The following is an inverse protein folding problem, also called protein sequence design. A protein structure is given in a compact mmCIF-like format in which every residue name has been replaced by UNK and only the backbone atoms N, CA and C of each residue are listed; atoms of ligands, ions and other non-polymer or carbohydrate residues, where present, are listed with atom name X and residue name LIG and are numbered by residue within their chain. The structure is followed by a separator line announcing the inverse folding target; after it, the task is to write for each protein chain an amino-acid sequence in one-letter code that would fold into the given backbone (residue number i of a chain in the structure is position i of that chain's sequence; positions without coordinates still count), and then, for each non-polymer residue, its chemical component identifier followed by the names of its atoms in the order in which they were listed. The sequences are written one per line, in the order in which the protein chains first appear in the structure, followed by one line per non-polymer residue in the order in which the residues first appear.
data_IF_466977898602
#
_entry.id   IF_466977898602
#
_cell.length_a   1.000
_cell.length_b   1.000
_cell.length_c   1.000
_cell.angle_alpha   90.00
_cell.angle_beta   90.00
_cell.angle_gamma   90.00
#
_symmetry.space_group_name_H-M   'P 1'
#
loop_
_entity.id
_entity.type
_entity.pdbx_description
1 polymer ?
#
# COMPACT_ATOMS: atom_id res chain seq x y z
N UNK A 1 13.39 -9.18 3.42
CA UNK A 1 13.49 -7.93 2.93
C UNK A 1 13.98 -7.87 1.43
N UNK A 2 14.87 -8.60 0.87
CA UNK A 2 15.58 -8.86 -0.70
C UNK A 2 14.03 -8.63 -1.68
N UNK A 3 13.12 -9.86 -1.02
CA UNK A 3 11.49 -9.86 -1.87
C UNK A 3 10.91 -8.72 -1.48
N UNK A 4 10.76 -8.04 -0.20
CA UNK A 4 10.54 -6.26 -0.58
C UNK A 4 10.67 -5.58 -1.42
N UNK A 5 11.62 -5.90 -1.67
CA UNK A 5 12.22 -4.27 -2.77
C UNK A 5 12.07 -4.75 -4.75
N UNK A 6 10.98 -6.07 -4.28
CA UNK A 6 11.01 -6.33 -5.72
C UNK A 6 9.60 -5.70 -6.01
N UNK A 7 8.95 -5.17 -4.82
CA UNK A 7 7.38 -4.29 -4.87
C UNK A 7 7.41 -3.24 -4.93
N UNK A 8 8.60 -3.06 -5.07
CA UNK A 8 8.89 -1.33 -4.91
C UNK A 8 8.65 -0.54 -6.22
N UNK A 9 7.62 -0.11 -6.39
CA UNK A 9 7.46 1.27 -7.82
C UNK A 9 7.90 2.31 -7.42
N UNK A 10 9.06 2.63 -8.28
CA UNK A 10 10.08 3.85 -8.72
C UNK A 10 9.82 4.83 -8.53
N UNK A 11 8.60 4.61 -9.42
CA UNK A 11 7.88 6.25 -10.25
C UNK A 11 7.26 6.99 -9.47
N UNK A 12 6.71 6.69 -8.01
CA UNK A 12 6.58 7.77 -7.11
C UNK A 12 8.26 8.63 -6.46
N UNK A 13 8.72 7.80 -6.04
CA UNK A 13 10.09 7.64 -5.90
C UNK A 13 10.76 9.44 -6.59
N UNK A 14 10.82 8.89 -7.74
CA UNK A 14 11.02 10.32 -8.51
C UNK A 14 9.84 11.35 -8.54
N UNK A 15 8.60 11.45 -8.20
CA UNK A 15 7.98 12.44 -8.43
C UNK A 15 8.14 13.31 -7.01
N UNK A 16 8.72 12.53 -5.77
CA UNK A 16 8.73 13.71 -4.98
C UNK A 16 10.22 14.37 -4.83
N UNK A 17 11.07 13.65 -5.82
CA UNK A 17 12.38 15.19 -6.62
C UNK A 17 11.82 15.97 -7.78
N UNK A 18 10.67 15.77 -7.97
CA UNK A 18 10.05 16.93 -8.84
C UNK A 18 10.15 16.00 -10.76
N UNK A 19 10.79 15.32 -10.84
CA UNK A 19 10.79 14.32 -11.64
C UNK A 19 9.26 13.98 -12.58
N UNK A 20 9.19 14.79 -13.41
CA UNK A 20 8.04 13.80 -14.01
C UNK A 20 8.45 12.59 -15.10
N UNK A 21 7.62 11.36 -15.27
CA UNK A 21 8.13 10.25 -15.74
C UNK A 21 7.73 8.67 -14.92
N UNK A 22 7.37 7.56 -15.64
CA UNK A 22 7.12 6.58 -14.94
C UNK A 22 8.49 6.03 -15.04
N UNK A 23 8.52 5.03 -13.97
CA UNK A 23 10.02 4.12 -14.06
C UNK A 23 9.89 3.32 -14.94
N UNK A 24 10.35 2.27 -15.97
CA UNK A 24 11.75 2.63 -16.30
C UNK A 24 12.16 3.92 -16.67
N UNK A 25 11.09 3.87 -17.75
CA UNK A 25 11.28 5.05 -19.41
C UNK A 25 11.40 6.37 -19.05
N UNK A 26 11.72 6.78 -17.46
CA UNK A 26 12.48 8.33 -16.86
C UNK A 26 13.98 8.29 -16.88
N UNK A 27 13.99 6.86 -16.93
CA UNK A 27 16.00 7.34 -16.55
C UNK A 27 16.35 7.04 -18.40
N UNK A 28 15.25 7.39 -19.82
CA UNK A 28 15.98 7.36 -20.74
C UNK A 28 15.43 8.71 -21.28
N UNK A 29 14.48 9.88 -20.30
CA UNK A 29 14.32 10.95 -20.83
C UNK A 29 14.85 11.68 -21.42
N UNK A 30 15.07 12.69 -22.25
CA UNK A 30 16.18 14.17 -22.33
C UNK A 30 16.29 14.38 -21.74
N UNK A 31 15.05 15.17 -20.92
CA UNK A 31 15.35 16.51 -19.93
C UNK A 31 15.70 15.82 -18.54
N UNK A 32 15.31 15.07 -18.21
CA UNK A 32 15.45 14.18 -16.64
C UNK A 32 16.27 12.98 -16.46
N UNK A 33 17.08 12.17 -17.80
CA UNK A 33 17.60 11.11 -17.41
C UNK A 33 18.73 10.80 -16.92
N UNK A 34 19.22 12.10 -17.09
CA UNK A 34 20.94 12.14 -16.30
C UNK A 34 20.53 12.30 -14.89
N UNK A 35 19.69 12.91 -14.28
CA UNK A 35 19.41 13.31 -12.85
C UNK A 35 18.82 12.03 -12.48
N UNK A 36 17.66 11.47 -13.18
CA UNK A 36 17.30 10.47 -12.90
C UNK A 36 18.01 9.02 -12.27
N UNK A 37 19.02 9.27 -13.54
CA UNK A 37 19.87 8.01 -13.42
C UNK A 37 21.14 8.10 -11.82
N UNK A 38 21.61 9.32 -11.54
CA UNK A 38 21.99 9.87 -10.51
C UNK A 38 21.30 9.33 -9.56
N UNK A 39 19.87 10.00 -8.83
CA UNK A 39 19.20 10.00 -8.19
C UNK A 39 18.77 7.88 -7.75
N UNK A 40 18.31 7.47 -8.67
CA UNK A 40 18.36 6.23 -8.94
C UNK A 40 19.28 5.22 -8.30
N UNK A 41 20.57 5.46 -8.29
CA UNK A 41 21.60 5.07 -7.80
C UNK A 41 22.08 5.31 -6.53
N UNK A 42 22.13 6.72 -6.23
CA UNK A 42 21.98 7.10 -4.51
C UNK A 42 20.75 6.21 -3.53
N UNK A 43 19.53 5.99 -4.31
CA UNK A 43 18.52 5.39 -3.91
C UNK A 43 18.68 3.83 -3.40
N UNK A 44 19.25 3.36 -4.57
CA UNK A 44 19.26 1.58 -4.72
C UNK A 44 21.06 1.68 -3.81
N UNK A 45 22.13 2.57 -3.33
CA UNK A 45 23.11 2.39 -2.94
C UNK A 45 22.58 3.11 -0.87
N UNK A 46 21.67 3.61 -0.62
CA UNK A 46 21.00 3.93 0.43
C UNK A 46 20.02 2.75 0.77
N UNK A 47 19.36 2.04 0.11
CA UNK A 47 18.74 1.25 0.34
C UNK A 47 19.22 -0.04 0.75
N UNK A 48 20.63 -0.41 -0.06
CA UNK A 48 21.35 -1.63 0.25
C UNK A 48 22.03 -1.51 1.50
N UNK A 49 22.40 -0.12 2.27
CA UNK A 49 23.16 0.31 3.21
C UNK A 49 21.92 -0.09 4.11
N UNK A 50 20.54 0.44 4.28
CA UNK A 50 19.31 0.11 5.32
C UNK A 50 18.84 -0.94 5.32
N UNK A 51 19.63 -2.55 4.09
CA UNK A 51 19.20 -3.68 4.35
C UNK A 51 20.21 -4.38 4.72
N UNK A 52 21.88 -4.10 5.04
CA UNK A 52 22.46 -4.49 5.48
C UNK A 52 23.20 -4.31 6.72
N UNK A 53 22.58 -2.72 7.43
CA UNK A 53 22.76 -2.36 8.91
C UNK A 53 21.53 -3.18 9.79
N UNK A 54 20.59 -3.62 8.95
CA UNK A 54 19.80 -4.66 10.47
C UNK A 54 18.87 -3.39 11.42
N UNK A 55 19.41 -2.36 11.10
CA UNK A 55 18.13 -1.61 11.96
C UNK A 55 16.67 -1.33 11.36
N UNK A 56 16.47 -1.24 10.18
CA UNK A 56 15.64 -1.11 9.03
C UNK A 56 14.57 -2.36 9.61
N UNK A 57 13.63 -1.93 10.03
CA UNK A 57 12.50 -3.18 10.28
C UNK A 57 10.75 -2.70 10.11
N UNK A 58 10.35 -3.06 8.83
CA UNK A 58 9.52 -2.56 8.27
C UNK A 58 8.18 -4.25 8.71
N UNK A 59 7.18 -3.55 9.63
CA UNK A 59 5.92 -4.54 10.08
C UNK A 59 4.97 -4.31 9.48
N UNK A 60 4.39 -5.41 9.63
CA UNK A 60 2.51 -5.52 8.61
C UNK A 60 1.91 -6.55 10.00
N UNK A 61 0.63 -5.91 10.19
CA UNK A 61 0.21 -6.77 10.63
C UNK A 61 -1.23 -7.15 9.66
N UNK A 62 -1.75 -8.07 9.27
CA UNK A 62 -2.95 -8.80 8.51
C UNK A 62 -3.63 -9.24 9.47
N UNK A 63 -5.18 -8.68 9.67
CA UNK A 63 -6.25 -10.02 10.13
C UNK A 63 -7.21 -10.26 8.69
N UNK A 64 -7.72 -11.38 8.86
CA UNK A 64 -9.09 -11.79 8.18
C UNK A 64 -9.92 -11.79 9.41
N UNK A 65 -11.01 -11.51 8.93
CA UNK A 65 -12.31 -11.46 10.11
C UNK A 65 -13.48 -11.76 9.34
N UNK A 66 -14.77 -12.63 10.02
CA UNK A 66 -15.45 -13.01 9.14
C UNK A 66 -16.62 -11.83 9.53
N UNK A 67 -16.98 -11.55 8.42
CA UNK A 67 -17.96 -10.26 7.70
C UNK A 67 -19.00 -10.45 7.19
N UNK A 68 -19.75 -9.36 7.29
CA UNK A 68 -21.18 -9.53 6.81
C UNK A 68 -21.77 -7.48 6.82
N UNK A 69 -22.70 -7.22 6.12
CA UNK A 69 -23.21 -6.25 5.32
C UNK A 69 -24.12 -6.05 6.05
N UNK A 70 -24.44 -4.84 6.59
CA UNK A 70 -25.70 -4.05 6.62
C UNK A 70 -25.84 -2.49 6.78
N UNK A 71 -26.88 -2.36 5.16
CA UNK A 71 -26.72 -1.44 4.56
C UNK A 71 -24.98 -0.83 3.97
N UNK A 72 -24.76 0.27 4.84
CA UNK A 72 -23.40 0.92 4.14
C UNK A 72 -21.83 0.83 5.21
N UNK A 73 -22.55 -0.14 5.98
CA UNK A 73 -21.96 -0.79 6.96
C UNK A 73 -21.20 -1.86 6.82
N UNK A 74 -20.27 -2.82 7.28
CA UNK A 74 -19.49 -3.98 7.26
C UNK A 74 -19.50 -4.73 8.79
N UNK A 75 -20.08 -4.99 9.74
CA UNK A 75 -19.42 -5.78 10.71
C UNK A 75 -18.36 -7.10 10.93
N UNK A 76 -17.72 -7.20 11.45
CA UNK A 76 -16.66 -8.12 11.78
C UNK A 76 -16.98 -8.45 12.94
N UNK A 77 -16.78 -10.12 13.12
CA UNK A 77 -16.93 -11.49 13.84
C UNK A 77 -15.69 -12.09 14.78
N UNK A 78 -15.59 -12.46 15.48
CA UNK A 78 -14.44 -13.16 15.65
C UNK A 78 -15.31 -14.75 15.57
N UNK A 79 -14.43 -15.75 14.97
CA UNK A 79 -14.12 -16.48 14.67
C UNK A 79 -14.35 -17.74 15.48
N UNK A 80 -13.98 -17.48 16.50
CA UNK A 80 -14.58 -18.57 17.92
C UNK A 80 -15.67 -18.79 18.45
N UNK A 81 -16.22 -17.21 18.37
CA UNK A 81 -17.45 -17.50 19.05
C UNK A 81 -19.09 -16.44 18.30
N UNK A 82 -18.35 -16.38 17.16
CA UNK A 82 -19.02 -14.91 16.79
C UNK A 82 -19.58 -13.85 17.47
N UNK A 83 -18.60 -13.46 18.29
CA UNK A 83 -19.16 -12.14 19.20
C UNK A 83 -18.81 -11.11 18.09
N UNK A 84 -19.01 -9.76 17.89
CA UNK A 84 -19.21 -8.85 17.05
C UNK A 84 -17.71 -8.02 17.92
N UNK A 85 -16.60 -7.98 16.53
CA UNK A 85 -15.14 -7.31 17.08
C UNK A 85 -15.09 -5.86 16.54
N UNK A 86 -16.03 -5.47 15.67
CA UNK A 86 -15.86 -3.95 15.10
C UNK A 86 -17.68 -3.84 14.15
N UNK A 87 -17.80 -2.52 13.66
CA UNK A 87 -18.90 -2.10 12.89
C UNK A 87 -17.93 -0.83 11.80
N UNK A 88 -17.70 -1.56 10.69
CA UNK A 88 -17.31 -0.24 9.75
C UNK A 88 -17.93 0.10 9.05
N UNK A 89 -18.16 1.81 8.81
CA UNK A 89 -19.17 2.29 8.05
C UNK A 89 -18.15 2.91 7.02
N UNK A 90 -18.87 3.05 5.79
CA UNK A 90 -18.64 3.35 4.49
C UNK A 90 -19.32 4.70 4.21
N UNK A 91 -19.60 5.43 2.74
CA UNK A 91 -20.21 6.24 2.55
C UNK A 91 -20.45 5.47 1.23
N UNK A 92 -21.81 5.95 1.06
CA UNK A 92 -22.56 5.27 -0.03
C UNK A 92 -21.99 6.92 -1.45
N UNK A 93 -21.81 6.42 -2.64
CA UNK A 93 -21.91 7.66 -3.64
C UNK A 93 -23.29 8.53 -3.43
N UNK A 94 -22.87 10.20 -3.74
CA UNK A 94 -24.65 10.49 -3.65
C UNK A 94 -24.66 11.58 -4.87
N UNK A 95 -23.61 11.54 -5.63
CA UNK A 95 -23.67 12.40 -7.19
C UNK A 95 -23.56 11.26 -8.62
N UNK A 96 -23.93 11.64 -9.47
CA UNK A 96 -23.66 11.01 -10.77
C UNK A 96 -24.66 10.75 -11.61
N UNK A 97 -24.62 10.57 -13.23
CA UNK A 97 -25.98 9.77 -13.57
C UNK A 97 -25.50 8.48 -13.45
N UNK A 98 -26.16 7.91 -13.13
CA UNK A 98 -26.58 6.17 -13.04
C UNK A 98 -27.21 5.70 -11.72
N UNK A 99 -27.57 4.93 -12.47
CA UNK A 99 -28.85 3.98 -11.14
C UNK A 99 -28.37 3.33 -10.32
N UNK A 100 -27.22 2.93 -10.10
CA UNK A 100 -26.32 2.30 -8.86
C UNK A 100 -24.99 3.45 -8.16
N UNK A 101 -25.95 3.66 -7.13
CA UNK A 101 -24.50 4.13 -6.33
C UNK A 101 -23.58 3.24 -5.60
N UNK A 102 -22.62 3.29 -5.91
CA UNK A 102 -21.56 2.36 -4.77
C UNK A 102 -21.29 2.89 -3.35
N UNK A 103 -20.98 1.50 -2.86
CA UNK A 103 -20.57 1.75 -1.28
C UNK A 103 -20.06 0.86 -1.19
N UNK A 104 -18.19 0.28 -0.19
CA UNK A 104 -17.81 -1.12 -0.21
C UNK A 104 -18.47 -1.92 0.31
N UNK A 105 -19.44 -1.23 1.33
CA UNK A 105 -20.39 -2.44 2.14
C UNK A 105 -20.99 -3.70 0.94
N UNK A 106 -21.36 -3.07 -0.61
CA UNK A 106 -21.72 -3.41 -1.51
C UNK A 106 -20.95 -4.92 -2.00
N UNK A 107 -19.86 -4.80 -1.80
CA UNK A 107 -18.32 -6.26 -2.12
C UNK A 107 -18.72 -7.02 -1.12
N UNK A 108 -19.61 -7.40 -0.19
CA UNK A 108 -19.55 -7.92 1.59
C UNK A 108 -21.05 -8.88 1.46
N UNK A 109 -20.85 -9.84 1.57
CA UNK A 109 -22.30 -10.52 1.80
C UNK A 109 -23.22 -9.68 2.60
N UNK A 110 -24.72 -9.45 2.44
CA UNK A 110 -25.20 -8.94 3.39
C UNK A 110 -25.54 -10.07 4.30
N UNK A 111 -25.87 -9.73 5.45
CA UNK A 111 -25.98 -10.79 6.71
C UNK A 111 -27.38 -11.40 6.34
N UNK A 112 -28.83 -10.95 5.89
CA UNK A 112 -29.69 -11.55 5.81
C UNK A 112 -29.31 -12.80 4.37
N UNK A 113 -28.48 -12.87 3.64
CA UNK A 113 -28.19 -14.10 2.63
C UNK A 113 -27.68 -14.90 3.46
N UNK A 114 -27.48 -15.02 4.36
CA UNK A 114 -26.78 -16.35 4.70
C UNK A 114 -25.50 -17.20 4.00
N UNK A 115 -25.08 -16.39 3.51
CA UNK A 115 -23.60 -16.04 2.79
C UNK A 115 -22.36 -16.02 3.40
N UNK A 116 -21.50 -16.65 3.86
CA UNK A 116 -20.15 -16.37 4.46
C UNK A 116 -19.13 -15.86 3.86
N UNK A 117 -18.85 -14.71 4.45
CA UNK A 117 -17.89 -13.61 4.12
C UNK A 117 -16.41 -13.06 4.75
N UNK A 118 -15.76 -12.82 3.73
CA UNK A 118 -14.23 -11.95 4.83
C UNK A 118 -14.32 -10.91 4.51
N UNK A 119 -13.52 -10.47 5.37
CA UNK A 119 -13.08 -8.47 5.23
C UNK A 119 -11.67 -8.87 5.98
N UNK A 120 -10.62 -8.49 4.79
CA UNK A 120 -9.08 -7.86 5.28
C UNK A 120 -8.87 -7.27 5.76
N UNK A 121 -8.07 -6.84 6.93
CA UNK A 121 -7.95 -5.23 7.13
C UNK A 121 -5.98 -5.99 7.44
N UNK A 122 -5.27 -4.43 7.12
CA UNK A 122 -4.13 -4.71 7.33
C UNK A 122 -3.40 -3.30 7.95
N UNK A 123 -2.17 -3.19 8.54
CA UNK A 123 -1.78 -1.89 8.71
C UNK A 123 -0.46 -2.02 8.10
N UNK A 124 0.58 -1.64 7.94
CA UNK A 124 2.20 -1.45 7.65
C UNK A 124 2.49 -0.06 7.96
N UNK A 125 4.04 -0.20 8.06
CA UNK A 125 5.06 0.62 8.69
C UNK A 125 6.18 0.26 8.41
N UNK A 126 7.00 1.33 7.46
CA UNK A 126 8.06 1.26 7.27
C UNK A 126 8.88 1.28 8.71
N UNK A 127 8.46 1.23 9.91
CA UNK A 127 9.50 1.59 11.62
C UNK A 127 9.55 2.93 11.83
N UNK A 128 9.57 2.97 12.68
CA UNK A 128 9.77 4.39 13.49
C UNK A 128 11.09 4.72 13.62
N UNK A 129 11.79 3.72 13.76
CA UNK A 129 13.63 3.56 13.21
C UNK A 129 13.82 4.51 12.23
N UNK A 130 13.26 4.53 10.79
CA UNK A 130 13.34 5.29 9.54
C UNK A 130 13.48 6.75 9.66
N UNK A 131 12.09 7.23 10.45
CA UNK A 131 11.80 8.02 10.66
C UNK A 131 13.10 9.37 11.74
N UNK A 132 13.38 8.58 13.12
CA UNK A 132 14.28 8.65 13.43
C UNK A 132 15.90 8.92 13.16
N UNK A 133 16.02 8.32 12.24
CA UNK A 133 17.31 8.31 11.48
C UNK A 133 17.35 9.23 10.34
N UNK A 134 16.44 9.95 9.68
CA UNK A 134 15.97 10.51 8.49
C UNK A 134 16.11 11.64 9.40
N UNK A 135 15.61 11.92 10.60
CA UNK A 135 15.47 13.64 11.77
C UNK A 135 16.47 13.42 11.90
N UNK A 136 17.65 12.52 12.55
CA UNK A 136 18.93 12.51 13.05
C UNK A 136 19.79 13.37 11.78
N UNK A 137 19.77 12.84 10.63
CA UNK A 137 20.67 13.38 9.27
C UNK A 137 20.17 14.89 8.93
N UNK A 138 19.43 15.16 9.13
CA UNK A 138 18.60 16.64 9.06
C UNK A 138 19.31 17.22 10.20
N UNK A 139 19.46 17.16 11.41
CA UNK A 139 19.39 17.90 12.50
C UNK A 139 20.56 17.93 12.95
N UNK A 140 20.94 16.86 13.10
CA UNK A 140 22.71 16.29 13.53
C UNK A 140 23.68 16.57 12.45
N UNK A 141 23.38 16.02 11.22
CA UNK A 141 24.08 15.57 10.02
C UNK A 141 23.94 17.16 8.64
N UNK A 142 23.22 17.64 9.60
CA UNK A 142 22.82 18.51 8.29
C UNK A 142 22.71 18.49 6.67
N UNK A 143 22.49 17.43 6.32
CA UNK A 143 22.31 16.00 5.25
C UNK A 143 20.70 16.58 5.01
N UNK A 144 20.20 17.25 4.69
CA UNK A 144 18.71 17.61 3.97
C UNK A 144 18.61 16.82 2.94
N UNK A 145 19.40 16.57 1.46
CA UNK A 145 19.24 15.63 1.07
C UNK A 145 18.83 13.98 1.44
N UNK A 146 19.92 13.62 1.88
CA UNK A 146 19.94 11.76 3.09
C UNK A 146 18.85 11.87 3.89
N UNK A 147 18.45 12.69 3.95
CA UNK A 147 16.88 13.02 4.88
C UNK A 147 15.80 12.63 3.84
N UNK A 148 15.75 13.38 2.89
CA UNK A 148 14.64 13.40 2.29
C UNK A 148 14.87 11.74 1.68
N UNK A 149 16.05 11.78 0.97
CA UNK A 149 16.09 10.12 -0.02
C UNK A 149 15.73 9.09 1.23
N UNK A 150 15.58 9.10 2.70
CA UNK A 150 15.48 7.58 3.65
C UNK A 150 13.97 7.87 3.57
N UNK A 151 13.72 8.94 3.77
CA UNK A 151 12.43 9.77 3.64
C UNK A 151 10.76 9.25 2.78
N UNK A 152 11.81 8.87 1.22
CA UNK A 152 11.19 8.78 -0.12
C UNK A 152 11.53 6.97 -0.05
N UNK A 153 12.49 6.52 0.13
CA UNK A 153 12.54 5.12 0.09
C UNK A 153 11.87 4.29 1.33
N UNK A 154 11.01 4.97 2.98
CA UNK A 154 10.61 4.62 3.72
C UNK A 154 8.94 4.78 3.06
N UNK A 155 8.51 5.41 2.58
CA UNK A 155 7.63 5.54 1.81
C UNK A 155 6.95 4.15 0.85
N UNK A 156 8.03 4.23 -0.56
CA UNK A 156 8.46 3.68 -1.08
C UNK A 156 8.20 2.13 -0.07
N UNK A 157 9.17 1.68 0.54
CA UNK A 157 9.07 0.41 1.02
C UNK A 157 7.79 0.13 2.13
N UNK A 158 6.89 1.08 2.95
CA UNK A 158 6.06 0.85 2.97
C UNK A 158 4.62 0.88 2.02
N UNK A 159 4.49 0.90 0.80
CA UNK A 159 3.93 0.84 -0.47
C UNK A 159 4.20 -0.44 -0.75
N UNK A 160 5.46 -0.99 -0.84
CA UNK A 160 5.74 -2.28 -1.11
C UNK A 160 5.35 -3.27 -0.47
N UNK A 161 5.82 -3.07 1.31
CA UNK A 161 5.23 -3.81 2.19
C UNK A 161 3.26 -3.91 2.25
N UNK A 162 2.26 -3.12 1.32
CA UNK A 162 1.70 -2.79 1.51
C UNK A 162 0.85 -4.34 0.26
N UNK A 163 1.32 -3.41 -0.68
CA UNK A 163 1.06 -4.80 -2.06
C UNK A 163 1.46 -5.81 -1.65
N UNK A 164 2.73 -6.54 -0.83
CA UNK A 164 3.22 -7.86 -0.32
C UNK A 164 2.08 -8.02 0.36
N UNK A 165 1.71 -7.19 1.06
CA UNK A 165 0.77 -7.72 2.61
C UNK A 165 -0.90 -8.12 1.50
N UNK A 166 -0.87 -6.70 0.73
CA UNK A 166 -2.53 -7.98 -0.39
C UNK A 166 -2.13 -8.95 -1.05
N UNK A 167 -1.21 -9.49 -1.01
CA UNK A 167 -0.98 -10.72 -2.31
C UNK A 167 -0.76 -11.65 -1.09
N UNK A 168 -0.11 -11.74 0.07
CA UNK A 168 -0.54 -12.96 0.97
C UNK A 168 -1.73 -12.57 1.54
N UNK A 169 -2.88 -11.79 1.49
CA UNK A 169 -3.93 -12.13 1.68
C UNK A 169 -4.80 -12.61 0.68
N UNK A 170 -4.73 -12.60 -0.81
CA UNK A 170 -5.15 -12.87 -1.99
C UNK A 170 -4.73 -14.52 -1.59
N UNK A 171 -3.34 -14.99 -1.75
CA UNK A 171 -3.41 -16.37 -1.47
C UNK A 171 -3.81 -17.07 -0.64
N UNK A 172 -4.29 -16.26 0.63
CA UNK A 172 -4.41 -16.68 2.09
C UNK A 172 -6.28 -17.09 1.44
N UNK A 173 -6.86 -16.21 0.98
CA UNK A 173 -7.98 -16.64 0.34
C UNK A 173 -8.35 -17.41 -1.13
N UNK A 174 -6.68 -17.86 -1.74
CA UNK A 174 -7.51 -19.28 -2.22
C UNK A 174 -7.63 -18.60 -4.09
N UNK A 175 -6.82 -17.04 -3.96
CA UNK A 175 -7.01 -16.52 -5.14
C UNK A 175 -5.56 -17.19 -6.08
N UNK A 176 -6.18 -17.68 -7.24
CA UNK A 176 -4.94 -18.15 -7.96
C UNK A 176 -4.87 -17.02 -9.04
N UNK A 177 -3.18 -16.67 -8.89
CA UNK A 177 -2.75 -15.47 -9.55
C UNK A 177 -1.92 -15.85 -10.40
N UNK A 178 -1.02 -16.06 -11.65
CA UNK A 178 0.04 -16.01 -11.88
C UNK A 178 -0.03 -14.71 -12.57
N UNK A 179 0.52 -13.61 -11.58
CA UNK A 179 0.37 -12.00 -12.60
C UNK A 179 1.98 -11.77 -12.35
N UNK A 180 2.90 -11.30 -13.11
CA UNK A 180 3.99 -10.55 -13.05
C UNK A 180 4.15 -9.40 -12.36
N UNK A 181 4.93 -8.70 -11.83
CA UNK A 181 5.24 -8.11 -10.92
C UNK A 181 4.66 -6.73 -11.56
N UNK A 182 4.38 -6.38 -12.85
CA UNK A 182 4.14 -4.81 -13.74
C UNK A 182 2.91 -5.32 -13.52
N UNK A 183 1.98 -6.58 -13.37
CA UNK A 183 0.80 -6.74 -13.33
C UNK A 183 0.30 -6.34 -12.21
N UNK A 184 0.78 -6.86 -10.91
CA UNK A 184 0.42 -6.70 -9.59
C UNK A 184 0.23 -4.67 -9.41
N UNK A 185 1.67 -4.16 -10.04
CA UNK A 185 1.09 -2.85 -9.92
C UNK A 185 1.01 -2.34 -10.69
N UNK A 186 0.15 -2.51 -11.81
CA UNK A 186 -1.09 -2.03 -12.66
C UNK A 186 -2.61 -2.73 -12.04
N UNK A 187 -2.40 -3.15 -11.18
CA UNK A 187 -3.60 -3.58 -10.08
C UNK A 187 -4.31 -4.37 -10.70
N UNK A 188 -3.88 -5.49 -11.99
CA UNK A 188 -4.67 -6.47 -12.71
C UNK A 188 -4.89 -7.86 -11.70
N UNK A 189 -5.26 -7.47 -10.69
CA UNK A 189 -5.02 -8.79 -9.96
C UNK A 189 -6.71 -8.80 -9.11
N UNK A 190 -7.68 -9.72 -8.82
CA UNK A 190 -9.14 -9.51 -8.58
C UNK A 190 -8.71 -8.63 -6.58
N UNK A 191 -10.15 -8.44 -6.66
CA UNK A 191 -9.45 -7.71 -5.49
C UNK A 191 -8.72 -6.53 -4.97
N UNK A 192 -9.97 -5.91 -4.14
CA UNK A 192 -9.36 -4.03 -3.97
C UNK A 192 -8.87 -4.04 -2.09
N UNK A 193 -7.72 -3.35 -2.40
CA UNK A 193 -7.07 -2.69 -0.83
C UNK A 193 -7.51 -1.23 -0.82
N UNK A 194 -8.72 -0.46 -0.22
CA UNK A 194 -9.37 0.94 -0.36
C UNK A 194 -8.79 1.00 0.94
N UNK A 195 -7.91 2.06 1.27
CA UNK A 195 -7.31 2.78 2.12
C UNK A 195 -8.20 3.93 3.05
N UNK A 196 -8.46 4.24 4.37
CA UNK A 196 -8.71 5.21 4.57
C UNK A 196 -7.94 6.49 4.67
N UNK A 197 -8.20 7.11 3.46
CA UNK A 197 -7.19 9.05 3.26
C UNK A 197 -7.82 9.44 3.95
N UNK A 198 -8.07 10.52 4.73
CA UNK A 198 -8.18 11.87 4.95
C UNK A 198 -8.55 12.45 3.66
N UNK A 199 -9.85 11.78 3.03
CA UNK A 199 -10.24 12.64 1.82
C UNK A 199 -11.32 11.23 1.31
N UNK A 200 -11.97 11.52 -0.06
CA UNK A 200 -12.69 10.74 -0.51
C UNK A 200 -12.34 9.55 -1.27
N UNK A 201 -12.32 8.24 -0.61
CA UNK A 201 -11.75 7.27 -1.33
C UNK A 201 -12.56 6.89 -2.95
N UNK A 202 -11.75 7.04 -4.11
CA UNK A 202 -12.37 6.40 -5.41
C UNK A 202 -12.45 5.17 -5.80
N UNK A 203 -13.44 4.62 -5.82
CA UNK A 203 -14.04 3.47 -6.42
C UNK A 203 -14.00 3.42 -7.94
N UNK A 204 -12.84 2.78 -8.29
CA UNK A 204 -13.04 3.01 -10.03
C UNK A 204 -12.77 1.10 -10.21
N UNK A 205 -13.93 1.19 -11.02
CA UNK A 205 -14.03 -0.70 -11.76
C UNK A 205 -12.57 -1.28 -12.20
#
# INVERSE_FOLDING_TARGET
MSELTEYIDWSPFFWTWGLKGKYPSILQHPKYGETARSLFADGQAALQKMMNSGWFKPRVRLGIFRAASTNESVRLYNDRDNSLLADIHFMRQQGGEGEHKLCLSDYIAPIESQREDYLGVFAVTSGDELQAHAQDLATAGNDDYNSILMKALGDRLAEALAEWAHRQFRQIMGVQEDLSLDDLLDEKYQGIRPARLPGPVRITR
#
